data_IF_011518823296
#
_entry.id   IF_011518823296
#
_cell.length_a   1.000
_cell.length_b   1.000
_cell.length_c   1.000
_cell.angle_alpha   90.00
_cell.angle_beta   90.00
_cell.angle_gamma   90.00
#
_symmetry.space_group_name_H-M   'P 1'
#
loop_
_entity.id
_entity.type
_entity.pdbx_description
1 polymer ?
#
# COMPACT_ATOMS: atom_id res chain seq x y z
N UNK A 1 -11.95 6.15 23.74
CA UNK A 1 -12.45 4.76 24.03
C UNK A 1 -12.44 4.11 22.76
N UNK A 2 -12.60 2.73 22.96
CA UNK A 2 -12.88 2.49 21.74
C UNK A 2 -13.35 2.34 20.47
N UNK A 3 -14.66 3.16 20.46
CA UNK A 3 -15.44 3.91 19.55
C UNK A 3 -14.80 4.51 18.81
N UNK A 4 -13.84 5.48 19.70
CA UNK A 4 -12.78 6.35 19.39
C UNK A 4 -11.54 6.31 18.36
N UNK A 5 -11.33 4.99 18.32
CA UNK A 5 -10.21 4.18 18.00
C UNK A 5 -10.53 3.81 16.52
N UNK A 6 -12.20 3.20 16.44
CA UNK A 6 -12.48 2.61 15.53
C UNK A 6 -13.21 4.02 14.13
N UNK A 7 -13.84 5.22 15.24
CA UNK A 7 -13.98 5.72 13.97
C UNK A 7 -13.17 6.85 14.14
N UNK A 8 -11.60 7.04 14.20
CA UNK A 8 -10.61 7.33 13.45
C UNK A 8 -10.49 6.87 12.40
N UNK A 9 -10.59 5.19 11.84
CA UNK A 9 -10.10 4.70 10.57
C UNK A 9 -10.92 4.98 9.46
N UNK A 10 -9.98 5.08 8.52
CA UNK A 10 -10.35 5.43 6.84
C UNK A 10 -11.75 4.08 6.94
N UNK A 11 -12.67 4.93 6.52
CA UNK A 11 -13.60 3.85 6.29
C UNK A 11 -13.54 3.33 4.96
N UNK A 12 -14.25 1.56 5.08
CA UNK A 12 -14.40 1.38 3.66
C UNK A 12 -15.08 1.99 2.42
N UNK A 13 -14.85 1.78 1.53
CA UNK A 13 -15.58 2.90 0.10
C UNK A 13 -14.99 3.91 0.14
N UNK A 14 -14.15 4.42 1.01
CA UNK A 14 -13.86 6.20 0.74
C UNK A 14 -12.77 6.25 -0.52
N UNK A 15 -13.21 7.58 -1.18
CA UNK A 15 -12.47 7.92 -2.10
C UNK A 15 -11.10 8.00 -1.78
N UNK A 16 -10.18 7.33 -2.85
CA UNK A 16 -8.69 7.96 -2.52
C UNK A 16 -8.50 9.29 -1.81
N UNK A 17 -7.55 9.71 -0.92
CA UNK A 17 -7.12 10.91 -0.70
C UNK A 17 -5.92 11.42 -1.66
N UNK A 18 -6.53 12.46 -2.09
CA UNK A 18 -5.46 13.30 -2.47
C UNK A 18 -3.90 13.21 -2.30
N UNK A 19 -2.97 13.32 -2.93
CA UNK A 19 -1.38 13.66 -2.53
C UNK A 19 -0.47 14.21 -3.96
N UNK A 20 0.24 14.18 -3.66
CA UNK A 20 1.55 14.72 -4.75
C UNK A 20 2.51 15.17 -3.92
N UNK A 21 3.65 14.01 -3.84
CA UNK A 21 5.11 13.58 -3.25
C UNK A 21 5.88 13.30 -4.14
N UNK A 22 6.79 14.05 -3.24
CA UNK A 22 8.16 14.02 -4.48
C UNK A 22 8.76 12.35 -4.17
N UNK A 23 9.41 11.63 -4.94
CA UNK A 23 10.07 10.44 -4.75
C UNK A 23 11.52 10.51 -4.85
N UNK A 24 12.04 9.36 -4.18
CA UNK A 24 13.51 9.33 -4.33
C UNK A 24 14.30 9.55 -5.70
N UNK A 25 13.58 9.39 -6.72
CA UNK A 25 14.03 9.71 -8.13
C UNK A 25 13.48 10.88 -8.38
N UNK A 26 13.23 11.92 -7.67
CA UNK A 26 12.81 13.71 -7.78
C UNK A 26 11.98 13.76 -8.69
N UNK A 27 10.77 12.89 -8.74
CA UNK A 27 10.08 13.07 -9.76
C UNK A 27 8.64 12.93 -8.93
N UNK A 28 7.75 13.74 -9.19
CA UNK A 28 6.35 13.43 -8.16
C UNK A 28 5.37 12.87 -8.61
N UNK A 29 4.52 12.35 -7.65
CA UNK A 29 3.71 11.17 -8.19
C UNK A 29 2.48 11.53 -7.00
N UNK A 30 1.33 11.77 -8.06
CA UNK A 30 -0.37 12.27 -7.47
C UNK A 30 -0.69 10.65 -7.58
N UNK A 31 -2.05 10.86 -7.12
CA UNK A 31 -3.10 10.14 -6.85
C UNK A 31 -3.72 9.88 -8.09
N UNK A 32 -3.86 10.25 -9.67
CA UNK A 32 -4.34 10.33 -10.66
C UNK A 32 -3.70 9.81 -11.63
N UNK A 33 -1.50 9.53 -11.59
CA UNK A 33 -1.06 8.90 -12.09
C UNK A 33 -1.05 7.69 -11.68
N UNK A 34 -2.20 6.91 -10.91
CA UNK A 34 -2.69 5.72 -11.31
C UNK A 34 -3.81 4.99 -11.58
N UNK A 35 -4.06 5.66 -12.19
CA UNK A 35 -5.70 5.84 -12.67
C UNK A 35 -6.15 5.19 -13.92
N UNK A 36 -4.77 4.65 -14.54
CA UNK A 36 -4.95 3.79 -15.48
C UNK A 36 -4.59 2.08 -15.08
N UNK A 37 -4.13 2.02 -13.70
CA UNK A 37 -3.77 0.70 -13.35
C UNK A 37 -5.36 0.14 -12.81
N UNK A 38 -5.34 -1.54 -12.78
CA UNK A 38 -6.49 -2.35 -12.15
C UNK A 38 -6.42 -1.97 -10.71
N UNK A 39 -6.23 -0.53 -9.76
CA UNK A 39 -6.64 -0.81 -8.18
C UNK A 39 -5.43 -0.31 -8.05
N UNK A 40 -5.36 0.09 -6.64
CA UNK A 40 -3.83 0.89 -6.08
C UNK A 40 -3.31 0.33 -4.69
N UNK A 41 -2.38 0.10 -4.61
CA UNK A 41 -1.95 -0.69 -2.89
C UNK A 41 -1.26 1.15 -2.64
N UNK A 42 -1.79 1.46 -1.34
CA UNK A 42 -0.80 2.37 -0.82
C UNK A 42 -0.07 1.94 0.19
N UNK A 43 0.99 2.02 0.62
CA UNK A 43 1.85 1.64 1.98
C UNK A 43 2.45 2.86 2.28
N UNK A 44 2.71 2.97 3.84
CA UNK A 44 3.07 3.56 4.86
C UNK A 44 4.00 3.05 4.76
N UNK A 45 5.40 3.23 4.97
CA UNK A 45 6.59 2.42 5.26
C UNK A 45 7.28 3.16 5.94
N UNK A 46 8.63 2.50 6.12
CA UNK A 46 9.79 3.40 6.42
C UNK A 46 11.21 2.50 6.93
N UNK A 47 12.23 3.03 6.60
CA UNK A 47 13.34 2.59 6.76
C UNK A 47 13.69 1.81 8.08
N UNK A 48 13.52 2.47 9.14
CA UNK A 48 13.82 2.05 10.37
C UNK A 48 13.46 1.26 11.64
N UNK A 49 11.69 1.06 10.87
CA UNK A 49 10.79 0.23 11.50
C UNK A 49 11.16 -1.31 11.49
N UNK A 50 11.09 -1.63 12.58
CA UNK A 50 11.60 -2.90 12.70
C UNK A 50 11.08 -4.06 12.15
N UNK A 51 9.44 -4.03 11.88
CA UNK A 51 8.55 -4.21 11.77
C UNK A 51 8.74 -4.50 10.11
N UNK A 52 8.88 -3.17 9.84
CA UNK A 52 8.92 -3.08 8.22
C UNK A 52 10.17 -4.08 7.73
N UNK A 53 11.30 -3.98 8.36
CA UNK A 53 12.44 -4.92 8.01
C UNK A 53 12.05 -6.22 8.54
N UNK A 54 11.03 -6.73 8.92
CA UNK A 54 10.62 -8.21 9.53
C UNK A 54 10.08 -8.93 7.99
N UNK A 55 9.32 -7.88 7.36
CA UNK A 55 8.35 -8.47 6.68
C UNK A 55 8.95 -8.36 4.70
N UNK A 56 10.18 -7.42 4.68
CA UNK A 56 11.12 -6.90 3.39
C UNK A 56 10.85 -7.33 2.45
N UNK A 57 11.64 -9.00 2.66
CA UNK A 57 11.78 -9.33 1.48
C UNK A 57 10.39 -10.06 1.34
N UNK A 58 9.40 -10.09 1.87
CA UNK A 58 8.33 -10.82 1.24
C UNK A 58 7.85 -9.72 0.32
N UNK A 59 7.75 -8.43 1.10
CA UNK A 59 6.97 -7.36 0.72
C UNK A 59 7.40 -6.95 -0.68
N UNK A 60 8.93 -7.37 -0.88
CA UNK A 60 9.10 -6.61 -2.57
C UNK A 60 8.97 -7.80 -3.36
N UNK A 61 8.62 -9.06 -2.96
CA UNK A 61 8.47 -10.33 -3.85
C UNK A 61 6.52 -9.53 -3.92
N UNK A 62 5.94 -9.79 -3.46
CA UNK A 62 4.38 -9.37 -3.38
C UNK A 62 4.09 -8.31 -4.21
N UNK A 63 4.80 -6.91 -4.09
CA UNK A 63 4.59 -5.93 -4.76
C UNK A 63 4.99 -5.97 -6.08
N UNK A 64 6.04 -6.88 -6.35
CA UNK A 64 6.39 -6.73 -7.67
C UNK A 64 5.57 -7.59 -8.73
N UNK A 65 5.13 -8.80 -7.60
CA UNK A 65 3.85 -9.27 -8.37
C UNK A 65 2.29 -8.55 -8.96
N UNK A 66 2.73 -7.60 -7.75
CA UNK A 66 1.20 -6.72 -8.19
C UNK A 66 1.14 -5.90 -9.11
N UNK A 67 2.97 -5.27 -9.05
CA UNK A 67 3.01 -4.69 -10.49
C UNK A 67 2.56 -5.22 -11.80
N UNK A 68 3.80 -6.53 -11.70
CA UNK A 68 3.37 -7.65 -12.99
C UNK A 68 1.93 -7.71 -13.51
N UNK A 69 0.63 -7.65 -12.50
CA UNK A 69 -0.86 -7.82 -12.96
C UNK A 69 -1.61 -6.57 -12.88
N UNK A 70 -0.53 -5.43 -12.96
CA UNK A 70 -0.94 -3.69 -13.46
C UNK A 70 -1.93 -3.23 -12.41
N UNK A 71 -1.73 -4.05 -11.03
CA UNK A 71 -1.53 -3.12 -9.43
C UNK A 71 -1.13 -1.95 -9.37
N UNK A 72 -1.50 -0.51 -9.42
CA UNK A 72 -0.66 0.56 -8.96
C UNK A 72 0.17 0.13 -7.32
N UNK A 73 1.98 0.36 -7.43
CA UNK A 73 1.93 0.19 -5.97
C UNK A 73 2.95 1.60 -5.48
N UNK A 74 2.38 2.34 -4.59
CA UNK A 74 3.22 2.85 -3.60
C UNK A 74 4.00 3.56 -2.40
N UNK A 75 4.85 3.17 -2.05
CA UNK A 75 5.90 3.94 -0.57
C UNK A 75 5.52 5.22 -0.58
N UNK A 76 5.05 5.09 0.86
CA UNK A 76 4.96 6.37 1.17
C UNK A 76 5.64 6.55 2.62
N UNK A 77 6.75 7.09 2.95
CA UNK A 77 7.61 7.44 3.97
C UNK A 77 7.09 8.63 4.80
N UNK A 78 5.95 9.14 5.63
CA UNK A 78 5.76 10.24 7.01
C UNK A 78 6.98 10.47 7.71
N UNK A 79 7.55 9.91 7.97
CA UNK A 79 8.53 10.23 8.88
C UNK A 79 9.61 11.59 8.81
N UNK A 80 9.47 12.00 9.51
CA UNK A 80 10.80 13.35 9.28
C UNK A 80 11.87 13.29 9.69
N UNK A 81 12.65 13.06 8.89
CA UNK A 81 14.02 12.83 8.84
C UNK A 81 15.04 13.86 9.52
N UNK A 82 14.18 15.10 9.44
CA UNK A 82 15.29 15.99 10.05
C UNK A 82 15.43 15.85 11.97
N UNK A 83 14.35 15.35 12.48
CA UNK A 83 14.12 14.63 13.56
C UNK A 83 15.62 13.15 13.67
N UNK A 84 16.11 13.82 15.09
CA UNK A 84 17.51 12.27 15.43
C UNK A 84 16.70 11.09 14.85
N UNK A 85 15.70 10.92 15.58
CA UNK A 85 15.69 9.31 16.04
C UNK A 85 14.77 9.28 14.35
N UNK A 86 14.64 9.86 13.34
CA UNK A 86 14.34 9.40 11.79
C UNK A 86 15.70 9.63 10.90
N UNK A 87 16.56 9.53 11.55
CA UNK A 87 17.96 9.40 10.64
C UNK A 87 17.57 9.19 9.76
N UNK A 88 17.32 7.70 9.95
CA UNK A 88 17.79 6.46 8.86
C UNK A 88 16.54 6.45 7.84
N UNK A 89 15.90 7.69 7.93
CA UNK A 89 14.50 7.74 6.88
C UNK A 89 14.74 8.92 5.95
N UNK A 90 16.21 9.67 5.90
CA UNK A 90 16.42 10.29 4.91
C UNK A 90 16.64 9.54 3.41
N UNK A 91 16.28 11.04 2.43
CA UNK A 91 16.04 10.53 1.32
C UNK A 91 17.08 9.80 0.89
N UNK A 92 18.62 9.90 1.41
CA UNK A 92 19.56 9.24 0.75
C UNK A 92 19.55 7.51 1.21
N UNK A 93 19.50 7.22 2.87
CA UNK A 93 18.71 6.55 3.21
C UNK A 93 17.58 5.36 1.79
N UNK A 94 16.59 6.19 1.98
CA UNK A 94 15.48 5.45 1.23
C UNK A 94 16.00 4.99 -0.32
N UNK A 95 16.84 5.86 -0.44
CA UNK A 95 17.56 5.67 -1.73
C UNK A 95 18.18 3.92 -1.84
N UNK A 96 19.32 4.17 -0.52
CA UNK A 96 19.84 3.20 -0.30
C UNK A 96 19.27 1.80 -0.09
N UNK A 97 18.02 1.92 0.32
CA UNK A 97 16.95 0.64 1.06
C UNK A 97 16.38 0.49 -0.08
N UNK A 98 15.82 1.39 -0.97
CA UNK A 98 15.14 0.78 -2.25
C UNK A 98 16.43 -0.09 -3.18
N UNK A 99 17.28 0.36 -3.59
CA UNK A 99 18.45 -0.03 -4.46
C UNK A 99 18.32 -1.75 -3.81
N UNK A 100 19.27 -1.51 -2.86
CA UNK A 100 19.51 -2.96 -2.34
C UNK A 100 18.01 -4.14 -2.23
N UNK A 101 16.78 -3.59 -1.95
CA UNK A 101 15.75 -4.58 -1.48
C UNK A 101 15.15 -4.70 -3.03
N UNK A 102 15.22 -3.87 -4.18
CA UNK A 102 15.19 -3.93 -5.27
C UNK A 102 13.42 -3.56 -5.32
N UNK A 103 12.89 -2.48 -4.45
CA UNK A 103 11.95 -1.87 -4.93
C UNK A 103 11.48 -1.76 -6.68
N UNK A 104 10.69 -1.73 -6.87
CA UNK A 104 9.98 -1.22 -8.44
C UNK A 104 9.16 -0.27 -8.40
N UNK A 105 8.21 -0.18 -7.11
CA UNK A 105 7.37 1.07 -6.94
C UNK A 105 7.81 2.01 -6.17
N UNK A 106 7.47 3.54 -7.05
CA UNK A 106 7.47 4.53 -6.40
C UNK A 106 8.04 4.50 -4.78
N UNK A 107 8.88 5.07 -4.18
CA UNK A 107 8.72 5.23 -2.88
C UNK A 107 9.08 6.93 -2.68
N UNK A 108 8.51 7.47 -1.50
CA UNK A 108 7.75 8.94 -2.21
C UNK A 108 8.07 9.06 -0.77
N UNK A 109 7.87 11.24 -0.23
CA UNK A 109 7.99 11.25 1.50
C UNK A 109 7.06 12.26 1.41
N UNK A 110 6.37 11.99 2.51
CA UNK A 110 5.17 12.70 2.98
C UNK A 110 6.00 13.56 4.64
N UNK A 111 6.56 14.69 3.90
CA UNK A 111 7.07 15.64 4.79
C UNK A 111 7.18 16.37 6.22
N UNK A 112 5.42 16.69 5.71
CA UNK A 112 4.69 17.12 6.56
C UNK A 112 3.73 16.35 7.29
N UNK A 113 3.57 14.94 6.84
CA UNK A 113 2.70 14.13 7.81
C UNK A 113 1.31 14.20 6.84
N UNK A 114 1.37 15.17 5.99
CA UNK A 114 -0.48 15.19 5.84
C UNK A 114 -1.17 14.18 5.30
N UNK A 115 -0.72 13.45 4.10
CA UNK A 115 -0.54 12.76 3.83
C UNK A 115 -1.34 11.57 4.52
N UNK A 116 -0.36 11.28 5.59
CA UNK A 116 -0.64 10.14 6.43
C UNK A 116 -1.67 10.23 7.28
N UNK A 117 -2.32 11.56 8.02
CA UNK A 117 -3.41 12.17 8.50
C UNK A 117 -4.29 11.40 8.07
N UNK A 118 -4.35 12.44 6.56
CA UNK A 118 -5.63 11.95 5.24
C UNK A 118 -6.27 10.72 5.47
N UNK A 119 -5.21 9.42 5.43
CA UNK A 119 -5.31 8.15 5.17
C UNK A 119 -5.74 7.63 6.64
N UNK A 120 -5.39 8.67 7.89
CA UNK A 120 -5.91 7.98 8.95
C UNK A 120 -4.79 6.81 9.69
N UNK A 121 -3.24 6.74 8.48
CA UNK A 121 -2.28 5.76 9.22
C UNK A 121 -1.91 5.86 10.07
N UNK A 122 -1.97 4.74 11.02
CA UNK A 122 -1.95 4.41 12.53
C UNK A 122 -0.78 3.87 12.69
N UNK A 123 0.45 3.34 11.98
CA UNK A 123 1.41 3.00 11.79
C UNK A 123 2.43 2.57 11.25
N UNK A 124 3.33 1.94 11.04
CA UNK A 124 4.21 1.61 9.82
C UNK A 124 4.45 -0.21 10.39
N UNK A 125 4.46 -0.73 9.38
CA UNK A 125 3.70 -0.65 8.14
C UNK A 125 2.49 -0.75 7.98
N UNK A 126 1.57 0.05 7.40
CA UNK A 126 0.10 0.40 7.21
C UNK A 126 -0.45 0.05 5.75
N UNK A 127 -1.17 -0.46 5.36
CA UNK A 127 -1.70 -1.02 3.82
C UNK A 127 -2.82 -0.30 3.58
N UNK A 128 -3.12 -0.02 2.43
CA UNK A 128 -4.44 0.66 1.60
C UNK A 128 -4.87 0.05 0.34
N UNK A 129 -5.59 -1.22 0.22
CA UNK A 129 -5.97 -1.11 -0.97
C UNK A 129 -7.35 -0.64 -2.07
N UNK A 130 -7.16 0.28 -3.10
CA UNK A 130 -8.28 0.62 -3.47
C UNK A 130 -8.46 -0.25 -4.94
N UNK A 131 -9.68 -0.20 -5.28
CA UNK A 131 -10.02 -0.70 -6.47
C UNK A 131 -9.94 0.12 -7.57
N UNK A 132 -10.23 -0.21 -8.71
CA UNK A 132 -9.91 0.62 -9.90
C UNK A 132 -11.04 2.12 -10.09
N UNK A 133 -11.94 2.19 -9.46
CA UNK A 133 -12.65 3.34 -9.12
C UNK A 133 -12.27 4.37 -8.16
N UNK A 134 -10.98 3.46 -7.56
CA UNK A 134 -10.20 4.38 -6.27
C UNK A 134 -11.07 4.74 -5.03
N UNK A 135 -11.92 3.73 -4.60
CA UNK A 135 -12.67 3.06 -3.35
C UNK A 135 -11.87 2.35 -2.53
N UNK A 136 -11.58 2.65 -1.42
CA UNK A 136 -10.55 1.44 -0.43
C UNK A 136 -11.45 0.62 -0.33
N UNK A 137 -11.14 -0.69 -0.07
CA UNK A 137 -11.66 -2.23 -0.44
C UNK A 137 -10.90 -3.00 0.78
N UNK A 138 -9.53 -2.48 0.97
CA UNK A 138 -8.91 -2.95 2.26
C UNK A 138 -8.33 -2.09 3.26
N UNK A 139 -7.63 -2.56 4.32
CA UNK A 139 -7.10 -1.73 4.95
C UNK A 139 -6.33 -2.50 6.25
N UNK A 140 -5.07 -2.38 6.44
CA UNK A 140 -4.76 -3.48 7.36
C UNK A 140 -3.33 -3.91 7.37
N UNK A 141 -3.42 -5.24 8.14
CA UNK A 141 -1.92 -5.79 7.81
C UNK A 141 -1.69 -6.23 6.56
N UNK A 142 -0.18 -6.78 7.04
CA UNK A 142 0.44 -7.36 5.84
C UNK A 142 0.27 -9.25 6.15
N UNK A 143 0.42 -9.31 7.35
CA UNK A 143 -0.23 -10.50 7.72
C UNK A 143 0.21 -10.77 8.91
N UNK A 144 -0.36 -12.32 9.73
CA UNK A 144 -0.18 -11.93 11.73
C UNK A 144 1.16 -11.91 12.04
N UNK A 145 2.37 -12.29 11.60
CA UNK A 145 3.47 -12.55 11.75
C UNK A 145 4.03 -11.10 12.52
N UNK A 146 4.40 -11.60 13.15
CA UNK A 146 5.46 -9.68 13.57
C UNK A 146 6.74 -10.26 14.37
N UNK A 147 7.61 -9.01 14.50
CA UNK A 147 8.68 -9.91 15.13
C UNK A 147 8.48 -10.57 16.46
N UNK A 148 9.50 -12.15 16.71
CA UNK A 148 9.12 -12.57 17.96
C UNK A 148 7.44 -13.24 18.34
N UNK A 149 6.99 -13.16 17.22
CA UNK A 149 5.80 -14.27 17.14
C UNK A 149 5.75 -15.76 16.41
N UNK A 150 6.89 -16.09 16.56
CA UNK A 150 7.21 -17.07 15.48
C UNK A 150 6.45 -17.44 14.36
N UNK A 151 5.63 -16.81 13.57
CA UNK A 151 4.36 -16.92 12.41
C UNK A 151 5.32 -16.42 11.46
N UNK A 152 5.39 -17.52 10.44
CA UNK A 152 6.03 -17.26 9.30
C UNK A 152 5.50 -15.81 8.25
N UNK A 153 6.09 -14.87 7.86
CA UNK A 153 5.75 -14.58 6.82
C UNK A 153 5.67 -14.81 5.48
N UNK A 154 4.26 -14.45 5.18
CA UNK A 154 3.56 -14.97 4.24
C UNK A 154 3.10 -13.55 3.06
N UNK A 155 2.33 -12.62 3.89
CA UNK A 155 1.35 -11.48 3.33
C UNK A 155 0.01 -12.21 3.08
N UNK A 156 -0.94 -13.02 3.67
CA UNK A 156 -1.43 -13.99 3.57
C UNK A 156 -2.92 -12.72 4.01
N UNK A 157 -3.29 -11.89 4.74
CA UNK A 157 -4.14 -11.12 4.70
C UNK A 157 -3.97 -10.32 3.85
N UNK A 158 -2.80 -9.05 3.15
CA UNK A 158 -2.51 -8.73 2.15
C UNK A 158 -3.50 -9.30 0.72
N UNK A 159 -2.82 -10.34 0.66
CA UNK A 159 -2.67 -11.58 -0.29
C UNK A 159 -4.35 -12.01 -0.51
N UNK A 160 -4.70 -12.05 0.48
CA UNK A 160 -6.15 -12.57 0.18
C UNK A 160 -7.42 -11.74 -0.27
N UNK A 161 -7.10 -10.16 0.54
CA UNK A 161 -7.19 -8.64 -0.20
C UNK A 161 -7.56 -9.15 -1.93
N UNK A 162 -6.06 -8.98 -1.90
CA UNK A 162 -5.98 -8.54 -3.55
C UNK A 162 -6.59 -9.50 -4.13
N UNK A 163 -6.10 -11.21 -3.95
CA UNK A 163 -7.07 -12.20 -4.82
C UNK A 163 -8.73 -12.29 -4.44
N UNK A 164 -9.37 -11.55 -3.42
CA UNK A 164 -10.83 -11.65 -3.81
C UNK A 164 -11.09 -10.81 -4.56
N UNK A 165 -10.30 -9.17 -4.58
CA UNK A 165 -10.71 -8.37 -5.42
C UNK A 165 -10.25 -8.98 -6.79
N UNK A 166 -9.19 -9.44 -7.16
CA UNK A 166 -9.05 -9.86 -9.03
C UNK A 166 -10.08 -10.94 -9.26
N UNK A 167 -10.46 -11.46 -8.00
CA UNK A 167 -11.47 -12.59 -8.51
C UNK A 167 -12.82 -12.44 -8.96
N UNK A 168 -13.03 -10.85 -8.15
CA UNK A 168 -14.52 -10.13 -8.25
C UNK A 168 -14.59 -9.68 -9.56
N UNK A 169 -13.18 -8.96 -9.83
CA UNK A 169 -13.34 -8.66 -11.33
C UNK A 169 -13.27 -9.50 -12.31
N UNK A 170 -12.74 -10.37 -12.41
CA UNK A 170 -12.82 -11.52 -13.69
C UNK A 170 -13.93 -11.99 -13.35
N UNK A 171 -15.24 -12.32 -12.18
CA UNK A 171 -16.39 -12.77 -12.16
C UNK A 171 -17.34 -11.62 -13.13
N UNK A 172 -16.99 -10.18 -13.12
CA UNK A 172 -17.54 -9.28 -13.56
C UNK A 172 -17.18 -9.55 -14.67
N UNK A 173 -16.32 -9.19 -15.39
CA UNK A 173 -15.67 -9.40 -16.72
C UNK A 173 -16.43 -10.80 -17.56
N UNK A 174 -15.98 -11.66 -16.63
CA UNK A 174 -17.21 -13.07 -17.39
C UNK A 174 -18.56 -12.86 -17.42
N UNK A 175 -19.15 -12.51 -16.38
CA UNK A 175 -20.41 -11.73 -16.25
C UNK A 175 -20.88 -11.13 -17.59
N UNK A 176 -20.12 -10.10 -17.83
CA UNK A 176 -20.11 -9.21 -18.86
C UNK A 176 -20.63 -9.60 -19.85
N UNK A 177 -19.43 -10.40 -20.69
CA UNK A 177 -19.46 -11.14 -21.51
C UNK A 177 -20.57 -12.55 -21.60
N UNK A 178 -20.69 -13.20 -20.80
CA UNK A 178 -21.66 -14.32 -20.75
C UNK A 178 -23.52 -13.41 -20.97
N UNK A 179 -23.48 -12.10 -20.58
CA UNK A 179 -24.79 -11.22 -20.11
C UNK A 179 -24.51 -11.22 -22.03
N UNK A 180 -24.12 -10.89 -22.68
CA UNK A 180 -23.93 -11.16 -24.03
C UNK A 180 -24.24 -11.89 -24.79
N UNK A 181 -24.01 -13.12 -24.45
CA UNK A 181 -24.16 -14.18 -25.23
C UNK A 181 -25.30 -15.14 -24.62
N UNK A 182 -25.28 -15.39 -22.96
CA UNK A 182 -26.47 -16.02 -22.77
C UNK A 182 -26.98 -16.02 -21.04
N UNK A 183 -26.39 -14.62 -20.40
CA UNK A 183 -26.85 -14.23 -18.96
C UNK A 183 -26.82 -15.09 -17.88
N UNK A 184 -25.25 -15.54 -17.67
CA UNK A 184 -24.87 -16.20 -16.95
C UNK A 184 -23.93 -15.91 -16.10
N UNK A 185 -23.78 -15.70 -14.62
CA UNK A 185 -22.70 -15.70 -14.37
C UNK A 185 -21.97 -16.38 -13.63
#
# INVERSE_FOLDING_TARGET
>A
GKMDVESTMLPLGTKLPEFNLKGIDEKYYKNTDFSENNGLLVMFICNHCPFVKHINEKLVDFTNELIAKNIGVIGINSNDSSQEKYAEDSIEKMQEYAAELGYEFPYVVDEDQTVAKNFTAQCTPDFFLFNNDSELIYRGQFDFSRPGNDKPVTGESLAQAVDAYLSSNEIISVSYTHLRAHETT
#
